data_IF_299032092688
#
_entry.id   IF_299032092688
#
_cell.length_a   1.000
_cell.length_b   1.000
_cell.length_c   1.000
_cell.angle_alpha   90.00
_cell.angle_beta   90.00
_cell.angle_gamma   90.00
#
_symmetry.space_group_name_H-M   'P 1'
#
loop_
_entity.id
_entity.type
_entity.pdbx_description
1 polymer ?
#
# COMPACT_ATOMS: atom_id res chain seq x y z
N UNK A 1 15.23 -9.83 -59.92
CA UNK A 1 14.38 -9.86 -60.98
C UNK A 1 15.27 -8.91 -62.48
N UNK A 2 15.60 -7.65 -61.92
CA UNK A 2 16.44 -6.75 -62.70
C UNK A 2 18.49 -7.39 -63.24
N UNK A 3 18.37 -7.76 -62.63
CA UNK A 3 20.07 -9.29 -63.39
C UNK A 3 19.30 -9.68 -64.00
N UNK A 4 18.10 -10.69 -63.92
CA UNK A 4 17.99 -11.26 -65.10
C UNK A 4 17.45 -10.72 -65.64
N UNK A 5 16.79 -9.72 -65.85
CA UNK A 5 16.23 -8.65 -67.36
C UNK A 5 17.42 -8.05 -68.36
N UNK A 6 18.56 -7.85 -67.12
CA UNK A 6 19.49 -6.92 -68.18
C UNK A 6 20.28 -8.31 -68.82
N UNK A 7 20.30 -9.32 -68.41
CA UNK A 7 21.34 -10.62 -68.80
C UNK A 7 20.56 -11.18 -69.63
N UNK A 8 19.20 -11.50 -69.33
CA UNK A 8 18.45 -11.78 -70.83
C UNK A 8 18.57 -11.57 -71.93
N UNK A 9 18.20 -10.05 -71.78
CA UNK A 9 17.88 -8.95 -72.65
C UNK A 9 18.86 -8.74 -73.27
N UNK A 10 20.38 -8.31 -72.87
CA UNK A 10 21.13 -7.30 -72.85
C UNK A 10 22.47 -8.19 -72.90
N UNK A 11 22.69 -9.18 -72.83
CA UNK A 11 23.64 -9.87 -72.34
C UNK A 11 24.74 -9.86 -71.44
N UNK A 12 24.38 -8.37 -70.92
CA UNK A 12 25.63 -7.84 -70.22
C UNK A 12 25.01 -8.39 -68.38
N UNK A 13 25.36 -9.30 -67.77
CA UNK A 13 25.41 -9.62 -66.77
C UNK A 13 25.55 -8.68 -65.45
N UNK A 14 27.26 -8.14 -65.78
CA UNK A 14 27.79 -7.54 -64.74
C UNK A 14 27.25 -6.06 -64.37
N UNK A 15 26.90 -4.88 -65.59
CA UNK A 15 25.74 -4.08 -65.20
C UNK A 15 24.93 -4.41 -64.81
N UNK A 16 23.67 -5.58 -65.00
CA UNK A 16 22.74 -5.96 -64.59
C UNK A 16 22.87 -5.76 -62.82
N UNK A 17 24.22 -6.62 -62.64
CA UNK A 17 24.34 -7.02 -61.03
C UNK A 17 24.31 -5.52 -59.95
N UNK A 18 25.18 -4.92 -60.94
CA UNK A 18 25.91 -3.42 -60.12
C UNK A 18 24.52 -2.79 -60.55
N UNK A 19 23.64 -2.72 -61.39
CA UNK A 19 22.30 -1.60 -61.06
C UNK A 19 21.07 -2.65 -60.73
N UNK A 20 21.15 -3.64 -60.09
CA UNK A 20 20.52 -4.18 -58.94
C UNK A 20 21.07 -3.72 -57.68
N UNK A 21 21.82 -3.94 -57.41
CA UNK A 21 22.77 -2.96 -56.29
C UNK A 21 22.32 -1.83 -55.86
N UNK A 22 22.85 -1.06 -56.63
CA UNK A 22 22.51 0.45 -57.00
C UNK A 22 21.01 0.59 -56.60
N UNK A 23 20.21 0.33 -57.07
CA UNK A 23 18.56 0.33 -56.70
C UNK A 23 17.94 -0.33 -54.81
N UNK A 24 18.62 -1.18 -55.10
CA UNK A 24 18.83 -1.96 -53.87
C UNK A 24 18.98 -0.65 -52.78
N UNK A 25 20.09 -0.13 -52.91
CA UNK A 25 21.18 0.55 -51.85
C UNK A 25 19.62 1.70 -52.09
N UNK A 26 19.67 2.33 -53.00
CA UNK A 26 18.55 3.25 -53.51
C UNK A 26 16.67 3.21 -52.68
N UNK A 27 16.48 2.25 -52.49
CA UNK A 27 15.46 1.85 -51.69
C UNK A 27 15.25 1.49 -50.48
N UNK A 28 16.96 1.18 -49.35
CA UNK A 28 16.66 1.59 -48.11
C UNK A 28 16.65 2.97 -47.72
N UNK A 29 15.69 2.70 -47.02
CA UNK A 29 15.52 4.21 -46.20
C UNK A 29 16.51 4.40 -44.94
N UNK A 30 17.65 4.42 -45.03
CA UNK A 30 19.03 4.81 -43.98
C UNK A 30 17.97 6.28 -43.07
N UNK A 31 17.88 7.04 -43.56
CA UNK A 31 16.93 8.33 -42.89
C UNK A 31 16.03 7.87 -41.69
N UNK A 32 15.05 6.97 -41.98
CA UNK A 32 13.55 6.47 -40.58
C UNK A 32 14.60 5.64 -39.74
N UNK A 33 15.61 4.82 -39.33
CA UNK A 33 16.16 4.43 -38.06
C UNK A 33 16.65 5.78 -37.49
N UNK A 34 17.53 6.87 -38.30
CA UNK A 34 18.03 8.02 -37.37
C UNK A 34 16.93 8.98 -37.02
N UNK A 35 15.72 9.03 -38.10
CA UNK A 35 14.54 10.14 -37.40
C UNK A 35 14.10 9.53 -36.32
N UNK A 36 13.44 8.11 -35.83
CA UNK A 36 12.84 7.71 -34.97
C UNK A 36 13.90 7.81 -33.59
N UNK A 37 14.97 7.54 -33.52
CA UNK A 37 15.55 7.61 -32.54
C UNK A 37 15.97 9.27 -31.82
N UNK A 38 16.24 10.51 -33.20
CA UNK A 38 16.13 11.60 -32.97
C UNK A 38 14.39 11.91 -32.39
N UNK A 39 13.68 11.43 -32.37
CA UNK A 39 11.93 11.95 -32.14
C UNK A 39 11.64 11.48 -30.40
N UNK A 40 12.49 9.56 -30.09
CA UNK A 40 12.35 9.06 -28.94
C UNK A 40 12.91 10.31 -27.78
N UNK A 41 14.52 10.93 -28.58
CA UNK A 41 15.29 11.24 -27.43
C UNK A 41 14.47 12.78 -27.20
N UNK A 42 13.76 13.37 -28.25
CA UNK A 42 13.52 14.39 -27.47
C UNK A 42 11.99 14.18 -27.05
N UNK A 43 11.39 13.02 -27.13
CA UNK A 43 10.32 12.97 -26.19
C UNK A 43 10.60 12.24 -24.55
N UNK A 44 11.48 11.71 -24.52
CA UNK A 44 12.35 11.55 -23.27
C UNK A 44 12.56 12.83 -22.71
N UNK A 45 13.59 14.05 -23.54
CA UNK A 45 13.29 14.80 -23.20
C UNK A 45 12.28 15.77 -22.81
N UNK A 46 11.52 15.88 -23.18
CA UNK A 46 10.24 16.68 -23.42
C UNK A 46 9.68 15.94 -21.56
N UNK A 47 9.71 14.45 -21.13
CA UNK A 47 9.24 13.95 -20.62
C UNK A 47 9.87 14.20 -18.93
N UNK A 48 11.44 14.37 -18.73
CA UNK A 48 12.14 15.18 -18.51
C UNK A 48 12.42 16.29 -17.40
N UNK A 49 11.60 17.32 -18.39
CA UNK A 49 11.36 18.85 -18.38
C UNK A 49 9.53 18.67 -17.12
N UNK A 50 9.34 17.81 -17.27
CA UNK A 50 8.17 17.51 -16.25
C UNK A 50 8.67 16.60 -15.49
N UNK A 51 9.48 16.20 -15.22
CA UNK A 51 10.12 15.61 -13.94
C UNK A 51 9.58 14.21 -14.13
N UNK A 52 9.30 13.43 -15.32
CA UNK A 52 9.08 12.19 -15.60
C UNK A 52 10.41 11.86 -16.53
N UNK A 53 11.34 10.31 -15.97
CA UNK A 53 12.55 10.24 -16.05
C UNK A 53 12.00 8.64 -17.01
N UNK A 54 12.43 8.91 -18.25
CA UNK A 54 12.23 7.56 -18.81
C UNK A 54 13.46 6.97 -19.12
N UNK A 55 13.69 6.05 -18.91
CA UNK A 55 14.87 5.33 -18.26
C UNK A 55 15.39 4.08 -19.86
N UNK A 56 14.04 4.19 -20.53
CA UNK A 56 14.43 3.60 -21.79
C UNK A 56 13.51 4.47 -23.03
N UNK A 57 14.00 4.05 -24.18
CA UNK A 57 12.53 5.47 -24.67
C UNK A 57 12.04 4.13 -25.56
N UNK A 58 11.74 3.08 -25.44
CA UNK A 58 10.52 2.19 -25.75
C UNK A 58 9.71 2.22 -24.84
N UNK A 59 9.80 2.70 -23.62
CA UNK A 59 8.74 3.29 -22.63
C UNK A 59 8.04 3.83 -22.89
N UNK A 60 8.48 5.07 -23.98
CA UNK A 60 7.31 6.01 -24.25
C UNK A 60 6.10 5.62 -25.25
N UNK A 61 6.42 5.16 -26.21
CA UNK A 61 5.69 3.75 -26.81
C UNK A 61 4.62 3.59 -26.34
N UNK A 62 5.54 2.35 -25.35
CA UNK A 62 4.79 1.43 -24.27
C UNK A 62 3.02 2.18 -23.81
N UNK A 63 4.11 3.36 -23.16
CA UNK A 63 2.70 4.34 -22.41
C UNK A 63 2.41 5.12 -23.24
N UNK A 64 2.17 5.37 -24.63
CA UNK A 64 1.49 5.50 -25.41
C UNK A 64 0.38 4.72 -25.85
N UNK A 65 0.67 3.17 -26.02
CA UNK A 65 0.02 2.38 -26.00
C UNK A 65 -0.97 1.54 -24.90
N UNK A 66 -0.52 2.23 -24.13
CA UNK A 66 -1.12 1.12 -22.40
C UNK A 66 -2.74 1.90 -22.45
N UNK A 67 -3.70 0.52 -22.79
CA UNK A 67 -5.01 0.53 -22.20
C UNK A 67 -5.36 0.14 -20.79
N UNK A 68 -4.40 -0.47 -20.19
CA UNK A 68 -5.00 -0.74 -18.79
C UNK A 68 -3.66 -0.03 -17.87
N UNK A 69 -3.80 0.75 -16.79
CA UNK A 69 -3.29 1.02 -16.21
C UNK A 69 -3.04 0.67 -14.60
N UNK A 70 -1.89 -0.43 -13.99
CA UNK A 70 -2.06 -0.85 -12.68
C UNK A 70 -1.36 0.11 -12.03
N UNK A 71 -2.19 0.63 -10.87
CA UNK A 71 -1.42 1.18 -9.45
C UNK A 71 -1.20 0.56 -8.40
N UNK A 72 -0.33 0.73 -7.67
CA UNK A 72 -0.12 0.29 -6.29
C UNK A 72 -0.77 1.28 -5.51
N UNK A 73 -1.36 1.07 -4.41
CA UNK A 73 -1.89 1.88 -3.54
C UNK A 73 -1.11 3.13 -2.49
N UNK A 74 -0.33 2.34 -1.54
CA UNK A 74 0.52 2.81 -0.74
C UNK A 74 1.92 3.72 -1.59
N UNK A 75 1.66 4.79 -0.64
CA UNK A 75 2.69 5.68 -1.64
C UNK A 75 2.73 6.16 -3.04
N UNK A 76 1.60 5.20 -3.74
CA UNK A 76 1.75 5.47 -5.24
C UNK A 76 0.48 6.51 -5.18
N UNK A 77 -0.79 6.31 -5.30
CA UNK A 77 -1.94 6.68 -4.90
C UNK A 77 -2.00 7.46 -3.33
N UNK A 78 -1.58 7.42 -2.58
CA UNK A 78 -1.46 8.06 -1.21
C UNK A 78 0.24 8.48 -0.83
N UNK A 79 0.17 9.68 -0.23
CA UNK A 79 1.21 10.23 0.35
C UNK A 79 2.49 9.49 1.40
N UNK A 80 1.87 8.37 1.46
CA UNK A 80 2.50 7.28 2.33
C UNK A 80 2.90 8.33 3.80
N UNK A 81 1.97 8.83 4.24
CA UNK A 81 1.66 9.49 5.36
C UNK A 81 0.97 9.49 6.51
N UNK A 82 0.47 8.28 6.85
CA UNK A 82 -0.23 7.78 7.67
C UNK A 82 -0.42 8.75 9.17
N UNK A 83 -2.07 9.30 9.48
CA UNK A 83 -2.12 9.76 10.17
C UNK A 83 -3.16 8.63 11.33
N UNK A 84 -3.35 9.06 12.25
CA UNK A 84 -3.88 8.77 13.19
C UNK A 84 -5.48 9.44 12.61
N UNK A 85 -6.71 9.00 12.87
CA UNK A 85 -8.03 9.62 12.73
C UNK A 85 -9.32 9.40 13.52
N UNK A 86 -8.97 7.83 14.37
CA UNK A 86 -10.09 7.43 14.84
C UNK A 86 -9.66 6.63 15.84
N UNK A 87 -9.97 6.50 17.25
CA UNK A 87 -9.36 5.84 18.29
C UNK A 87 -10.97 5.22 18.83
N UNK A 88 -11.00 3.82 18.55
CA UNK A 88 -12.27 3.50 19.24
C UNK A 88 -12.81 2.36 20.49
N UNK A 89 -12.96 2.78 21.54
CA UNK A 89 -12.85 1.37 22.73
C UNK A 89 -14.09 1.14 22.81
N UNK A 90 -14.80 0.00 24.12
CA UNK A 90 -16.03 -0.31 24.13
C UNK A 90 -17.33 0.67 24.00
N UNK A 91 -16.75 1.60 25.06
CA UNK A 91 -17.51 3.22 25.24
C UNK A 91 -17.43 4.18 24.75
N UNK A 92 -16.66 4.35 23.86
CA UNK A 92 -16.22 5.44 23.11
C UNK A 92 -15.60 5.66 21.55
N UNK A 93 -16.12 6.63 20.76
CA UNK A 93 -15.38 6.50 19.11
C UNK A 93 -15.26 7.80 19.21
N UNK A 94 -13.60 8.43 19.18
CA UNK A 94 -13.58 9.76 19.15
C UNK A 94 -12.44 9.84 17.68
N UNK A 95 -12.55 11.38 17.39
CA UNK A 95 -11.82 11.63 16.04
C UNK A 95 -10.96 12.21 16.68
N UNK A 96 -9.63 11.49 16.43
CA UNK A 96 -8.38 12.59 16.63
C UNK A 96 -8.16 13.73 15.26
N UNK A 97 -8.57 14.95 15.66
CA UNK A 97 -8.27 16.22 15.30
C UNK A 97 -7.00 16.91 15.88
N UNK A 98 -6.61 17.95 14.99
CA UNK A 98 -5.28 18.49 15.51
C UNK A 98 -5.81 19.93 16.45
N UNK A 99 -5.58 20.19 17.51
CA UNK A 99 -5.65 20.87 18.61
C UNK A 99 -7.41 20.62 19.21
N UNK A 100 -7.98 19.55 19.35
CA UNK A 100 -8.87 19.06 19.47
C UNK A 100 -8.38 17.92 21.17
N UNK A 101 -8.88 18.22 22.50
CA UNK A 101 -8.01 17.59 23.42
C UNK A 101 -9.30 16.61 23.00
N UNK A 102 -8.43 14.89 23.24
CA UNK A 102 -9.09 13.77 23.32
C UNK A 102 -10.25 13.30 24.62
N UNK A 103 -10.56 12.66 24.99
CA UNK A 103 -11.37 12.28 25.79
C UNK A 103 -10.63 11.11 26.45
N UNK A 104 -10.55 11.26 28.35
CA UNK A 104 -10.21 10.44 28.75
C UNK A 104 -10.35 8.96 28.80
N UNK A 105 -11.54 8.42 28.26
CA UNK A 105 -11.88 7.31 28.03
C UNK A 105 -11.04 6.54 26.56
N UNK A 106 -10.63 7.04 26.02
CA UNK A 106 -9.14 6.31 24.87
C UNK A 106 -7.78 6.72 25.27
N UNK A 107 -7.34 7.16 26.17
CA UNK A 107 -6.19 7.90 26.96
C UNK A 107 -5.15 6.50 26.47
N UNK A 108 -6.03 5.08 27.59
CA UNK A 108 -5.67 3.88 27.99
C UNK A 108 -5.16 3.20 26.51
N UNK A 109 -5.92 3.63 25.56
CA UNK A 109 -5.90 2.87 24.07
C UNK A 109 -4.58 3.59 23.38
N UNK A 110 -4.97 4.73 23.31
CA UNK A 110 -3.92 5.66 23.20
C UNK A 110 -2.48 5.42 23.70
N UNK A 111 -2.40 5.18 24.75
CA UNK A 111 -1.18 4.80 25.55
C UNK A 111 -0.66 3.46 25.55
N UNK A 112 -1.30 2.48 24.81
CA UNK A 112 -1.18 1.10 24.90
C UNK A 112 -0.73 0.81 23.55
N UNK A 113 -1.52 1.61 22.41
CA UNK A 113 -0.75 1.31 21.56
C UNK A 113 0.54 2.01 21.27
N UNK A 114 1.35 3.01 21.82
CA UNK A 114 2.34 3.81 21.82
C UNK A 114 3.50 2.10 22.96
N UNK A 115 2.87 2.04 23.65
CA UNK A 115 3.81 0.92 24.15
C UNK A 115 3.88 -0.17 23.27
N UNK A 116 2.95 -0.63 22.48
CA UNK A 116 3.23 -1.58 21.42
C UNK A 116 3.99 -1.60 20.55
N UNK A 117 4.36 0.01 20.23
CA UNK A 117 4.61 0.73 18.81
C UNK A 117 6.61 0.55 18.82
N UNK A 118 7.14 0.38 18.33
CA UNK A 118 8.93 0.78 18.19
C UNK A 118 9.15 2.56 18.73
N UNK A 119 9.40 2.93 19.13
CA UNK A 119 10.34 4.01 19.49
C UNK A 119 11.09 4.73 18.34
N UNK A 120 10.93 5.06 17.51
CA UNK A 120 12.52 5.96 16.67
C UNK A 120 12.03 4.95 15.63
N UNK A 121 11.09 3.94 15.17
CA UNK A 121 11.52 3.04 13.90
C UNK A 121 10.96 3.80 12.94
N UNK A 122 11.29 3.33 11.23
CA UNK A 122 10.91 4.06 10.69
C UNK A 122 9.40 3.65 9.87
N UNK A 123 8.73 3.07 10.77
CA UNK A 123 6.72 2.56 10.51
C UNK A 123 6.29 3.83 10.59
N UNK A 124 5.34 4.34 9.51
CA UNK A 124 4.71 5.26 9.29
C UNK A 124 3.57 5.23 10.19
N UNK A 125 2.53 4.50 10.56
CA UNK A 125 2.05 3.67 11.75
C UNK A 125 2.10 4.31 13.37
N UNK A 126 3.59 3.59 13.45
CA UNK A 126 4.23 3.90 14.65
C UNK A 126 4.71 5.53 14.80
N UNK A 127 4.79 6.35 13.52
CA UNK A 127 5.21 7.24 13.87
C UNK A 127 4.04 8.23 14.68
N UNK A 128 2.89 8.00 13.60
CA UNK A 128 1.74 8.61 13.79
C UNK A 128 0.83 8.53 15.26
N UNK A 129 0.86 7.05 15.60
CA UNK A 129 0.49 6.93 17.07
C UNK A 129 1.80 7.49 18.12
N UNK A 130 3.19 8.23 17.86
CA UNK A 130 3.70 8.35 18.68
C UNK A 130 3.30 10.22 18.49
N UNK A 131 3.56 10.59 17.16
CA UNK A 131 2.90 11.73 17.14
C UNK A 131 1.64 12.83 18.12
N UNK A 132 0.82 11.51 18.03
CA UNK A 132 -0.48 11.95 18.40
C UNK A 132 -0.08 11.65 19.51
N UNK A 133 0.46 10.66 20.21
CA UNK A 133 0.46 10.57 21.88
C UNK A 133 1.30 11.79 22.59
N UNK A 134 2.13 12.29 21.70
CA UNK A 134 3.33 13.34 22.60
C UNK A 134 2.06 14.76 22.48
N UNK A 135 1.34 14.58 21.31
CA UNK A 135 0.21 15.59 21.47
C UNK A 135 -0.59 16.14 22.43
N UNK A 136 -1.32 14.57 22.89
CA UNK A 136 -2.28 14.44 23.56
C UNK A 136 -2.01 14.13 25.17
N UNK A 137 -1.19 12.98 25.76
CA UNK A 137 -0.81 12.51 26.49
C UNK A 137 0.68 13.48 27.63
N UNK A 138 0.87 14.42 26.24
CA UNK A 138 1.73 15.34 27.75
C UNK A 138 1.31 15.71 28.53
N UNK A 139 2.17 15.20 29.81
CA UNK A 139 1.78 15.55 31.29
C UNK A 139 0.78 14.07 31.93
N UNK A 140 0.18 13.46 30.87
CA UNK A 140 -0.32 12.74 31.96
C UNK A 140 0.14 11.13 32.55
N UNK A 141 -0.64 10.24 33.30
CA UNK A 141 0.24 9.47 34.19
C UNK A 141 0.27 8.00 33.34
N UNK A 142 -0.34 8.49 31.79
CA UNK A 142 -0.26 7.15 31.50
C UNK A 142 0.97 7.07 29.84
N UNK A 143 1.82 7.80 30.45
CA UNK A 143 2.95 7.83 29.97
C UNK A 143 3.93 7.03 30.99
N UNK A 144 4.43 5.89 30.92
CA UNK A 144 5.11 5.08 32.01
C UNK A 144 6.76 5.26 31.70
N UNK A 145 7.79 6.96 32.08
CA UNK A 145 8.56 6.73 31.51
C UNK A 145 9.28 5.90 32.48
N UNK A 146 9.21 5.40 33.36
CA UNK A 146 10.08 4.15 34.08
C UNK A 146 10.48 3.34 33.72
N UNK A 147 8.81 2.89 32.66
CA UNK A 147 9.06 1.08 32.18
C UNK A 147 10.30 1.38 31.10
N UNK A 148 11.06 -0.43 31.40
CA UNK A 148 11.93 -1.25 30.55
C UNK A 148 11.92 -2.13 29.41
N UNK A 149 12.03 -2.13 28.45
CA UNK A 149 11.34 -2.60 27.39
C UNK A 149 12.60 -4.19 27.99
N UNK A 150 11.48 -5.41 28.14
CA UNK A 150 12.41 -6.56 29.04
C UNK A 150 12.24 -7.42 27.34
N UNK A 151 11.05 -7.32 26.53
CA UNK A 151 11.38 -8.28 25.19
C UNK A 151 10.39 -7.18 23.67
N UNK A 152 10.97 -7.49 22.63
CA UNK A 152 9.95 -7.27 21.36
C UNK A 152 9.55 -8.67 21.18
N UNK A 153 8.46 -8.95 20.71
CA UNK A 153 7.84 -9.81 19.54
C UNK A 153 7.18 -9.21 18.61
N UNK A 154 8.15 -9.87 17.27
CA UNK A 154 7.70 -8.63 16.02
C UNK A 154 7.01 -9.39 15.47
N UNK A 155 6.49 -8.57 13.96
CA UNK A 155 5.11 -9.24 13.39
C UNK A 155 6.24 -10.64 12.45
N UNK A 156 5.39 -11.42 12.46
CA UNK A 156 5.32 -12.62 11.83
C UNK A 156 4.47 -13.30 10.49
N UNK A 157 4.39 -13.85 9.35
CA UNK A 157 3.60 -14.08 8.55
C UNK A 157 2.36 -14.72 9.62
N UNK A 158 2.36 -16.09 10.12
CA UNK A 158 2.23 -16.65 11.51
C UNK A 158 0.71 -15.94 12.12
N UNK A 159 1.28 -14.87 12.34
CA UNK A 159 0.66 -14.00 13.28
C UNK A 159 1.14 -12.53 13.15
N UNK A 160 0.01 -11.57 12.52
CA UNK A 160 0.12 -10.26 12.10
C UNK A 160 -0.22 -9.23 13.36
N UNK A 161 0.21 -9.87 14.26
CA UNK A 161 0.28 -8.84 15.40
C UNK A 161 2.09 -8.34 16.11
N UNK A 162 2.12 -7.41 16.46
CA UNK A 162 3.28 -7.06 17.34
C UNK A 162 3.27 -7.12 18.51
N UNK A 163 3.76 -7.57 19.87
CA UNK A 163 4.05 -7.07 21.24
C UNK A 163 5.46 -6.60 21.94
N UNK A 164 5.21 -6.17 22.78
CA UNK A 164 5.87 -5.82 23.58
C UNK A 164 6.23 -6.09 25.28
N UNK A 165 6.64 -6.84 26.07
CA UNK A 165 6.54 -6.56 27.35
C UNK A 165 7.55 -5.60 28.19
N UNK A 166 6.80 -4.81 28.55
CA UNK A 166 7.42 -3.61 30.06
C UNK A 166 7.69 -4.41 30.79
N UNK A 167 8.68 -4.02 31.66
CA UNK A 167 8.40 -4.18 33.04
C UNK A 167 8.93 -2.86 34.52
N UNK A 168 8.21 -2.86 35.04
CA UNK A 168 7.80 -1.98 35.81
C UNK A 168 9.33 -2.14 36.80
N UNK A 169 10.07 -1.04 38.02
CA UNK A 169 10.74 -0.96 38.80
C UNK A 169 10.66 -2.20 39.89
N UNK A 170 9.14 -2.66 39.86
CA UNK A 170 8.83 -3.36 40.95
C UNK A 170 8.78 -5.23 40.39
N UNK A 171 8.68 -5.03 39.00
CA UNK A 171 8.91 -6.42 39.04
C UNK A 171 7.77 -7.07 38.22
N UNK A 172 6.76 -6.30 37.88
CA UNK A 172 5.36 -6.75 36.96
C UNK A 172 5.77 -6.42 35.69
N UNK A 173 4.94 -7.04 35.34
CA UNK A 173 5.39 -7.06 33.27
C UNK A 173 3.91 -7.01 33.17
N UNK A 174 3.69 -5.98 31.99
CA UNK A 174 2.53 -5.33 31.33
C UNK A 174 3.10 -6.00 29.57
N UNK A 175 2.21 -6.39 28.82
CA UNK A 175 2.29 -6.90 27.35
C UNK A 175 1.37 -5.35 26.96
N UNK A 176 1.53 -4.94 25.63
CA UNK A 176 1.09 -3.99 24.74
C UNK A 176 1.15 -5.04 23.39
N UNK A 177 0.17 -5.08 22.80
CA UNK A 177 0.27 -5.98 21.30
C UNK A 177 -0.84 -5.01 20.64
N UNK A 178 -0.23 -4.86 19.28
CA UNK A 178 -1.29 -4.20 18.64
C UNK A 178 -0.87 -4.83 17.02
N UNK A 179 -2.02 -5.20 16.16
CA UNK A 179 -1.88 -5.77 15.19
C UNK A 179 -3.05 -5.66 14.23
N UNK A 180 -3.30 -6.52 13.15
CA UNK A 180 -4.64 -6.79 12.23
C UNK A 180 -5.54 -7.14 13.24
N UNK A 181 -7.27 -6.87 13.00
CA UNK A 181 -7.62 -6.68 13.97
C UNK A 181 -7.74 -8.67 14.37
N UNK A 182 -8.19 -9.51 13.25
CA UNK A 182 -8.17 -10.57 13.73
C UNK A 182 -7.33 -11.76 14.61
N UNK A 183 -6.03 -11.11 14.07
CA UNK A 183 -4.71 -11.57 14.91
C UNK A 183 -5.33 -11.44 16.11
N UNK A 184 -5.18 -9.91 16.66
CA UNK A 184 -5.49 -9.47 18.26
C UNK A 184 -6.67 -10.24 18.85
N UNK A 185 -7.77 -10.10 17.87
CA UNK A 185 -9.07 -11.23 18.71
C UNK A 185 -8.59 -12.51 18.88
N UNK A 186 -8.14 -13.28 18.28
CA UNK A 186 -7.79 -14.44 18.44
C UNK A 186 -6.45 -14.46 19.39
N UNK A 187 -6.09 -13.26 19.40
CA UNK A 187 -4.89 -13.53 20.61
C UNK A 187 -5.53 -13.11 22.25
N UNK A 188 -6.43 -12.43 21.94
CA UNK A 188 -7.59 -11.97 23.30
C UNK A 188 -8.71 -13.36 23.74
N UNK A 189 -8.41 -14.27 22.54
CA UNK A 189 -9.55 -15.47 22.83
C UNK A 189 -10.98 -14.76 22.78
N UNK A 190 -11.26 -14.41 21.94
CA UNK A 190 -12.90 -13.29 22.09
C UNK A 190 -13.59 -14.09 21.56
N UNK A 191 -14.72 -14.25 22.24
CA UNK A 191 -15.98 -15.01 22.07
C UNK A 191 -16.52 -14.98 20.65
N UNK A 192 -17.13 -15.45 20.30
CA UNK A 192 -17.93 -15.27 18.42
C UNK A 192 -18.69 -14.21 18.68
N UNK A 193 -19.61 -13.77 19.23
CA UNK A 193 -20.31 -12.55 19.35
C UNK A 193 -19.32 -11.31 19.59
N UNK A 194 -18.55 -11.76 20.49
CA UNK A 194 -17.77 -9.80 21.06
C UNK A 194 -16.67 -9.89 19.55
N UNK A 195 -16.44 -10.90 18.81
CA UNK A 195 -15.70 -11.30 17.53
C UNK A 195 -16.42 -10.38 16.19
N UNK A 196 -17.41 -10.89 16.25
CA UNK A 196 -18.76 -10.28 15.09
C UNK A 196 -18.73 -8.63 15.70
N UNK A 197 -19.44 -8.75 16.75
CA UNK A 197 -19.33 -7.28 17.30
C UNK A 197 -18.60 -6.19 16.66
N UNK A 198 -17.19 -6.28 17.08
CA UNK A 198 -15.51 -5.30 16.75
C UNK A 198 -15.39 -5.63 15.41
N UNK A 199 -15.71 -6.88 14.53
CA UNK A 199 -15.49 -6.43 13.18
C UNK A 199 -16.09 -5.48 12.72
N UNK A 200 -17.74 -5.57 12.80
CA UNK A 200 -18.75 -4.89 12.09
C UNK A 200 -18.09 -3.18 12.58
N UNK A 201 -17.55 -3.25 13.91
CA UNK A 201 -16.32 -1.77 13.73
C UNK A 201 -15.63 -1.68 13.17
N UNK A 202 -14.91 -2.73 12.83
CA UNK A 202 -13.14 -2.43 11.38
C UNK A 202 -14.18 -2.13 10.92
N UNK A 203 -15.41 -2.87 9.79
CA UNK A 203 -16.01 -2.66 8.79
C UNK A 203 -16.14 -1.84 8.49
N UNK A 204 -17.10 -0.57 9.09
CA UNK A 204 -17.80 0.81 9.37
C UNK A 204 -16.27 1.68 8.89
N UNK A 205 -15.44 1.70 10.06
CA UNK A 205 -13.74 2.48 9.67
C UNK A 205 -13.01 2.02 8.31
N UNK A 206 -12.82 0.62 8.30
CA UNK A 206 -12.54 0.06 6.59
C UNK A 206 -12.75 0.99 5.94
N UNK A 207 -14.54 0.82 5.74
CA UNK A 207 -15.54 1.43 4.77
C UNK A 207 -15.14 3.03 4.63
N UNK A 208 -14.54 3.67 5.58
CA UNK A 208 -14.55 5.57 5.20
C UNK A 208 -12.52 5.25 4.59
N UNK A 209 -12.39 3.94 4.55
CA UNK A 209 -10.83 4.10 4.07
C UNK A 209 -9.37 4.23 4.68
N UNK A 210 -9.94 3.67 6.32
CA UNK A 210 -8.82 3.71 7.08
C UNK A 210 -8.58 2.89 7.07
N UNK A 211 -7.43 2.44 7.75
CA UNK A 211 -6.06 0.83 8.06
C UNK A 211 -6.43 1.30 9.66
N UNK A 212 -7.04 -0.23 9.85
CA UNK A 212 -7.86 -0.39 11.44
C UNK A 212 -6.59 -1.41 11.85
N UNK A 213 -5.78 -1.06 12.96
CA UNK A 213 -5.34 -2.09 13.78
C UNK A 213 -6.49 -2.06 15.33
N UNK A 214 -6.46 -3.37 15.83
CA UNK A 214 -6.68 -3.60 17.33
C UNK A 214 -5.58 -3.58 17.81
N UNK A 215 -5.54 -3.03 19.50
CA UNK A 215 -5.00 -3.15 20.06
C UNK A 215 -5.56 -3.44 21.69
N UNK A 216 -4.47 -4.66 22.53
CA UNK A 216 -5.02 -5.24 23.30
C UNK A 216 -4.03 -4.66 24.64
N UNK A 217 -4.29 -4.93 25.93
CA UNK A 217 -3.51 -4.74 27.28
C UNK A 217 -3.19 -6.36 27.39
N UNK A 218 -2.34 -6.89 28.18
CA UNK A 218 -2.33 -8.08 28.64
C UNK A 218 -0.65 -8.31 29.85
N UNK A 219 -0.82 -9.37 30.47
CA UNK A 219 -0.66 -9.60 31.99
C UNK A 219 0.51 -10.96 31.30
N UNK A 220 1.80 -10.96 31.70
CA UNK A 220 2.29 -12.10 31.79
C UNK A 220 1.79 -13.27 32.84
N UNK A 221 1.30 -14.45 32.65
CA UNK A 221 0.63 -15.63 32.97
C UNK A 221 1.51 -15.72 34.28
N UNK A 222 2.57 -15.65 34.77
CA UNK A 222 3.41 -16.23 36.00
C UNK A 222 4.28 -15.32 35.68
N UNK A 223 4.21 -14.12 35.78
CA UNK A 223 5.49 -13.10 36.38
C UNK A 223 6.38 -13.38 35.75
N UNK A 224 6.67 -13.59 34.84
CA UNK A 224 7.74 -14.07 33.81
C UNK A 224 7.45 -13.85 32.61
N UNK A 225 8.42 -13.09 31.73
CA UNK A 225 8.12 -12.65 30.27
C UNK A 225 8.09 -13.93 29.37
N UNK A 226 6.77 -13.96 28.83
CA UNK A 226 7.10 -15.14 28.09
C UNK A 226 7.72 -15.79 27.16
N UNK A 227 7.97 -17.20 26.77
CA UNK A 227 8.91 -17.35 25.42
C UNK A 227 8.19 -16.74 24.03
N UNK A 228 6.53 -17.23 23.59
CA UNK A 228 5.83 -16.54 23.00
C UNK A 228 4.59 -15.75 23.50
N UNK A 229 4.01 -14.59 22.51
CA UNK A 229 3.25 -13.92 22.79
C UNK A 229 2.08 -14.20 23.20
N UNK A 230 1.39 -15.92 22.42
CA UNK A 230 0.43 -16.15 22.44
C UNK A 230 0.22 -17.10 23.91
N UNK A 231 1.38 -17.13 25.04
CA UNK A 231 1.36 -17.58 26.08
C UNK A 231 0.91 -16.27 26.82
N UNK A 232 0.74 -15.30 26.82
CA UNK A 232 0.00 -14.31 27.68
C UNK A 232 -1.63 -13.53 27.50
N UNK A 233 -2.15 -13.33 28.89
CA UNK A 233 -3.59 -12.96 28.80
C UNK A 233 -4.04 -11.76 28.02
N UNK A 234 -4.10 -11.53 26.88
CA UNK A 234 -4.62 -10.17 26.26
C UNK A 234 -6.28 -9.78 26.50
N UNK A 235 -6.36 -9.08 26.92
CA UNK A 235 -7.72 -7.91 26.90
C UNK A 235 -7.37 -6.67 26.04
N UNK A 236 -8.51 -6.94 25.08
CA UNK A 236 -8.92 -6.01 23.87
C UNK A 236 -9.49 -4.56 24.46
N UNK A 237 -8.95 -3.17 24.11
CA UNK A 237 -9.02 -2.13 24.52
C UNK A 237 -9.57 -1.68 23.56
N UNK A 238 -9.43 -1.74 22.10
CA UNK A 238 -9.87 -1.25 21.32
C UNK A 238 -9.55 -1.05 19.75
N UNK A 239 -9.82 -0.24 18.94
CA UNK A 239 -9.10 -0.13 17.62
C UNK A 239 -8.80 1.41 17.33
N UNK A 240 -7.64 1.43 16.60
CA UNK A 240 -7.26 2.63 15.94
C UNK A 240 -7.24 2.47 14.71
N UNK A 241 -7.33 3.73 13.74
CA UNK A 241 -7.99 3.69 13.12
C UNK A 241 -7.02 4.73 12.11
N UNK A 242 -6.22 4.52 10.83
CA UNK A 242 -5.16 5.29 10.51
C UNK A 242 -5.61 5.54 8.40
N UNK A 243 -5.36 7.05 8.55
CA UNK A 243 -5.72 7.59 7.49
C UNK A 243 -4.08 7.78 6.44
N UNK A 244 -4.25 7.39 5.15
CA UNK A 244 -3.16 7.60 4.45
C UNK A 244 -3.38 8.18 3.64
N UNK A 245 -3.54 9.92 3.14
CA UNK A 245 -3.82 10.76 2.17
C UNK A 245 -3.58 10.50 0.79
N UNK A 246 -4.63 10.31 -0.36
CA UNK A 246 -4.61 10.56 -1.38
C UNK A 246 -4.09 11.68 -2.08
N UNK A 247 -2.61 11.11 -2.99
CA UNK A 247 -2.01 12.99 -3.43
C UNK A 247 -3.23 13.70 -3.88
N UNK A 248 -3.07 14.91 -4.17
CA UNK A 248 -3.75 15.60 -4.45
C UNK A 248 -4.44 15.78 -6.02
N UNK A 249 -2.96 15.04 -6.97
CA UNK A 249 -3.78 14.75 -8.14
C UNK A 249 -3.85 13.32 -8.66
N UNK A 250 -3.84 12.84 -7.86
CA UNK A 250 -4.53 11.70 -8.01
C UNK A 250 -6.13 11.33 -8.60
N UNK A 251 -7.07 12.14 -8.19
CA UNK A 251 -8.62 11.69 -8.67
C UNK A 251 -8.46 12.54 -10.03
N UNK A 252 -7.98 14.01 -10.12
CA UNK A 252 -7.33 14.46 -11.90
C UNK A 252 -6.68 13.55 -12.49
N UNK A 253 -5.84 12.58 -12.07
CA UNK A 253 -5.23 11.71 -12.69
C UNK A 253 -5.70 10.52 -13.66
N UNK A 254 -6.98 9.79 -12.74
CA UNK A 254 -7.48 9.06 -12.61
C UNK A 254 -9.16 9.06 -13.82
N UNK A 255 -9.46 10.33 -13.60
CA UNK A 255 -10.63 10.70 -14.63
C UNK A 255 -9.74 11.12 -16.02
N UNK A 256 -8.32 11.66 -15.92
CA UNK A 256 -7.97 12.04 -17.24
C UNK A 256 -7.46 10.48 -18.35
N UNK A 257 -6.76 9.64 -17.41
CA UNK A 257 -6.45 8.23 -17.93
C UNK A 257 -8.34 7.38 -18.60
N UNK A 258 -9.01 7.57 -17.43
CA UNK A 258 -10.35 7.40 -18.13
C UNK A 258 -11.23 8.05 -19.22
N UNK A 259 -10.87 9.14 -19.16
CA UNK A 259 -11.32 9.83 -20.22
C UNK A 259 -10.43 9.90 -21.94
N UNK A 260 -9.37 9.31 -21.55
CA UNK A 260 -8.64 9.06 -22.57
C UNK A 260 -8.48 7.55 -22.83
N UNK A 261 -9.65 6.71 -22.21
CA UNK A 261 -10.41 5.17 -22.76
C UNK A 261 -9.16 4.01 -21.96
N UNK A 262 -8.09 4.47 -21.25
CA UNK A 262 -7.05 3.78 -20.28
C UNK A 262 -7.87 3.03 -19.12
N UNK A 263 -8.61 2.14 -18.47
CA UNK A 263 -8.61 0.96 -17.67
C UNK A 263 -7.69 1.42 -16.39
N UNK A 264 -8.33 1.82 -15.31
CA UNK A 264 -7.53 1.58 -14.10
C UNK A 264 -7.96 0.63 -13.40
N UNK A 265 -6.94 -0.19 -12.50
CA UNK A 265 -6.77 -1.26 -11.41
C UNK A 265 -5.93 -1.17 -10.53
N UNK A 266 -6.62 -1.10 -9.23
CA UNK A 266 -6.19 -1.08 -7.94
C UNK A 266 -5.34 -2.53 -7.66
N UNK A 267 -4.01 -2.75 -7.44
CA UNK A 267 -3.41 -3.84 -6.62
C UNK A 267 -2.56 -3.13 -5.59
N UNK A 268 -2.95 -4.30 -4.51
CA UNK A 268 -2.55 -3.81 -2.90
C UNK A 268 -3.02 -4.78 -2.27
N UNK A 269 -1.93 -4.75 -0.96
CA UNK A 269 -1.96 -5.78 -0.69
C UNK A 269 -3.01 -5.32 1.11
N UNK A 270 -3.71 -4.49 0.83
CA UNK A 270 -4.77 -3.78 2.04
C UNK A 270 -5.62 -4.64 1.77
N UNK A 271 -7.19 -4.35 3.30
CA UNK A 271 -8.02 -4.85 3.43
C UNK A 271 -9.11 -4.61 2.26
N UNK A 272 -9.74 -5.48 1.84
CA UNK A 272 -10.67 -4.61 0.27
C UNK A 272 -11.42 -4.27 0.64
N UNK A 273 -12.08 -3.78 2.00
CA UNK A 273 -13.19 -2.78 2.74
C UNK A 273 -12.06 -1.59 2.10
N UNK A 274 -10.75 -1.39 2.74
CA UNK A 274 -10.16 -0.03 2.63
C UNK A 274 -9.82 -0.17 1.11
N UNK A 275 -9.35 -0.94 0.41
CA UNK A 275 -9.12 -0.80 -1.07
C UNK A 275 -10.04 -0.23 -1.92
N UNK A 276 -11.54 -0.73 -1.28
CA UNK A 276 -12.62 -0.22 -2.25
C UNK A 276 -13.00 1.20 -1.87
N UNK A 277 -12.67 1.71 -0.47
CA UNK A 277 -13.27 2.80 -0.12
C UNK A 277 -11.98 3.90 -0.63
N UNK A 278 -10.68 3.66 -1.26
CA UNK A 278 -9.49 4.45 -1.11
C UNK A 278 -9.83 4.46 -3.08
N UNK A 279 -10.47 3.40 -3.47
CA UNK A 279 -10.72 2.92 -4.67
C UNK A 279 -11.75 4.51 -5.36
N UNK A 280 -12.81 4.11 -4.81
CA UNK A 280 -13.86 5.03 -4.68
C UNK A 280 -13.38 6.53 -4.78
N UNK A 281 -12.70 6.97 -3.56
CA UNK A 281 -11.82 8.05 -3.40
C UNK A 281 -11.10 8.92 -4.63
N UNK A 282 -10.22 7.73 -5.00
CA UNK A 282 -9.54 7.86 -6.15
C UNK A 282 -9.99 7.87 -7.21
N UNK A 283 -11.44 7.46 -7.59
CA UNK A 283 -12.16 7.88 -8.99
C UNK A 283 -11.65 6.72 -9.49
N UNK A 284 -11.55 5.37 -9.32
CA UNK A 284 -11.42 4.19 -9.71
C UNK A 284 -12.92 3.71 -9.45
N UNK A 285 -12.94 2.63 -10.67
CA UNK A 285 -14.08 1.91 -10.64
C UNK A 285 -14.09 1.11 -10.06
N UNK A 286 -15.32 1.22 -8.51
CA UNK A 286 -15.66 -0.20 -7.74
C UNK A 286 -16.81 -0.93 -8.33
N UNK A 287 -17.20 -0.50 -9.30
CA UNK A 287 -18.47 -1.73 -9.30
C UNK A 287 -18.32 -3.26 -9.52
N UNK A 288 -17.06 -3.55 -10.06
CA UNK A 288 -17.05 -4.45 -10.40
C UNK A 288 -16.60 -5.70 -8.79
N UNK A 289 -16.29 -5.26 -7.99
CA UNK A 289 -15.86 -4.98 -6.63
C UNK A 289 -14.38 -5.42 -6.80
N UNK A 290 -13.95 -6.26 -5.51
CA UNK A 290 -12.29 -6.20 -5.23
C UNK A 290 -12.36 -8.06 -5.38
N UNK A 291 -11.09 -8.23 -5.98
CA UNK A 291 -10.58 -9.50 -5.70
C UNK A 291 -9.53 -10.15 -4.76
N UNK A 292 -10.12 -10.71 -4.13
CA UNK A 292 -9.24 -11.11 -3.02
C UNK A 292 -7.82 -12.41 -3.13
N UNK A 293 -6.53 -11.85 -2.63
CA UNK A 293 -5.57 -12.95 -2.77
C UNK A 293 -6.15 -14.51 -2.78
N UNK A 294 -7.06 -14.37 -1.94
CA UNK A 294 -7.41 -16.29 -1.90
C UNK A 294 -8.63 -16.35 -3.33
N UNK A 295 -9.04 -15.30 -3.17
CA UNK A 295 -10.41 -15.94 -4.85
C UNK A 295 -9.24 -15.77 -6.22
N UNK A 296 -8.24 -14.69 -6.10
CA UNK A 296 -7.51 -15.01 -7.35
C UNK A 296 -6.34 -16.69 -7.34
N UNK A 297 -6.22 -16.86 -6.19
CA UNK A 297 -5.36 -18.10 -6.21
C UNK A 297 -6.43 -19.22 -6.38
N UNK A 298 -7.54 -19.02 -6.26
CA UNK A 298 -8.66 -20.29 -6.57
C UNK A 298 -9.25 -20.11 -8.57
N UNK A 299 -8.86 -19.44 -8.66
CA UNK A 299 -9.50 -18.49 -10.04
C UNK A 299 -7.82 -19.71 -11.27
N UNK A 300 -8.82 -19.91 -12.37
CA UNK A 300 -7.93 -20.28 -13.55
C UNK A 300 -8.01 -19.05 -14.37
N UNK A 301 -6.55 -19.54 -15.36
CA UNK A 301 -6.57 -18.34 -16.22
C UNK A 301 -8.13 -17.45 -16.83
N UNK A 302 -8.79 -18.49 -17.52
CA UNK A 302 -9.58 -18.27 -18.18
C UNK A 302 -11.11 -17.06 -17.56
N UNK A 303 -11.20 -17.84 -16.08
CA UNK A 303 -12.03 -16.80 -15.23
C UNK A 303 -11.13 -15.50 -14.65
N UNK A 304 -9.95 -15.71 -14.34
CA UNK A 304 -9.42 -14.67 -13.89
C UNK A 304 -9.56 -13.58 -15.22
N UNK A 305 -9.88 -14.15 -17.16
CA UNK A 305 -9.54 -13.21 -17.83
C UNK A 305 -10.79 -12.45 -17.92
N UNK A 306 -12.23 -13.23 -17.45
CA UNK A 306 -13.40 -12.69 -17.34
C UNK A 306 -13.85 -11.83 -15.94
N UNK A 307 -12.99 -11.82 -14.60
CA UNK A 307 -13.40 -10.98 -13.61
C UNK A 307 -13.10 -9.61 -13.94
#
# INVERSE_FOLDING_TARGET
LLVLWYGLQRGEWMPGLLSSIALGMAMLPEEFPLALSVFLALGAWRLARIKVLARRPAVIEALGAATVLCVDKTGTLTENRMQLRRLVTALADATVAEGTPLPDTVHALLAQALLASRRGGSDPMDKALVDSADAALAGTPHLHPAWQLAREYPLTPELLAMSQAWADEAGHHLMATKGAPEAVFDLCHLSPDDRATWLAKVGLLAGQGLRVLAVAIGEAADGAVPASQREAKFELLGLVGFDDPLRPSVAAAVAQARGAGIAVAMITGDHAATALAIAGQAGIDGAPGALTGELIASLDDAALAQS
#
